data_IF_151454438853
#
_entry.id   IF_151454438853
#
_cell.length_a   1.000
_cell.length_b   1.000
_cell.length_c   1.000
_cell.angle_alpha   90.00
_cell.angle_beta   90.00
_cell.angle_gamma   90.00
#
_symmetry.space_group_name_H-M   'P 1'
#
loop_
_entity.id
_entity.type
_entity.pdbx_description
1 polymer ?
#
# COMPACT_ATOMS: atom_id res chain seq x y z
N UNK A 1 -13.51 5.97 -19.78
CA UNK A 1 -13.16 5.59 -18.22
C UNK A 1 -12.30 6.52 -18.13
N UNK A 2 -13.13 7.50 -17.40
CA UNK A 2 -12.41 8.83 -16.92
C UNK A 2 -11.94 8.78 -15.27
N UNK A 3 -11.22 8.03 -15.01
CA UNK A 3 -10.41 7.81 -13.42
C UNK A 3 -9.00 7.97 -13.21
N UNK A 4 -8.78 8.93 -14.47
CA UNK A 4 -6.96 9.19 -14.13
C UNK A 4 -7.42 10.55 -12.94
N UNK A 5 -7.13 10.54 -11.79
CA UNK A 5 -6.51 11.59 -10.93
C UNK A 5 -5.33 11.09 -10.49
N UNK A 6 -4.58 11.94 -10.72
CA UNK A 6 -3.05 11.76 -10.22
C UNK A 6 -3.06 10.63 -9.31
N UNK A 7 -2.51 9.83 -8.62
CA UNK A 7 -1.98 9.59 -7.34
C UNK A 7 -0.47 9.60 -7.39
N UNK A 8 -0.45 10.56 -6.54
CA UNK A 8 0.45 11.12 -6.22
C UNK A 8 2.32 10.64 -5.66
N UNK A 9 3.14 10.92 -6.07
CA UNK A 9 4.58 9.98 -5.62
C UNK A 9 4.40 9.54 -4.46
N UNK A 10 4.19 9.87 -3.70
CA UNK A 10 4.07 9.43 -2.30
C UNK A 10 2.86 8.29 -2.22
N UNK A 11 2.16 8.65 -2.37
CA UNK A 11 0.98 7.60 -2.36
C UNK A 11 1.15 6.14 -3.66
N UNK A 12 1.62 6.15 -4.79
CA UNK A 12 2.57 5.33 -5.24
C UNK A 12 3.62 4.72 -4.82
N UNK A 13 4.34 5.57 -4.24
CA UNK A 13 5.84 5.01 -3.43
C UNK A 13 5.59 4.05 -2.01
N UNK A 14 4.47 4.26 -1.47
CA UNK A 14 3.97 3.75 -0.40
C UNK A 14 3.09 2.16 -1.00
N UNK A 15 2.10 2.83 -2.05
CA UNK A 15 1.69 1.27 -2.83
C UNK A 15 2.74 0.26 -3.55
N UNK A 16 3.71 0.91 -3.95
CA UNK A 16 4.81 0.13 -4.66
C UNK A 16 5.86 -0.94 -3.08
N UNK A 17 6.07 0.05 -2.23
CA UNK A 17 6.63 -0.58 -0.53
C UNK A 17 5.64 -1.67 -0.42
N UNK A 18 4.52 -1.74 0.03
CA UNK A 18 3.81 -2.46 -0.01
C UNK A 18 3.44 -3.85 -0.82
N UNK A 19 3.35 -3.74 -1.76
CA UNK A 19 3.44 -4.93 -2.84
C UNK A 19 4.69 -5.39 -2.62
N UNK A 20 6.23 -4.86 -3.00
CA UNK A 20 6.93 -5.56 -2.90
C UNK A 20 7.67 -6.39 -1.74
N UNK A 21 6.99 -5.50 -0.56
CA UNK A 21 7.27 -6.43 0.69
C UNK A 21 6.03 -7.17 0.73
N UNK A 22 4.93 -7.63 0.55
CA UNK A 22 4.06 -8.13 0.15
C UNK A 22 4.40 -9.63 -0.57
N UNK A 23 5.13 -9.34 -2.14
CA UNK A 23 5.71 -10.08 -2.92
C UNK A 23 7.33 -11.07 -2.16
N UNK A 24 7.83 -10.46 -1.72
CA UNK A 24 9.11 -10.60 -1.14
C UNK A 24 8.90 -11.76 0.41
N UNK A 25 7.23 -11.44 1.00
CA UNK A 25 6.95 -12.56 1.78
C UNK A 25 6.35 -13.31 1.42
N UNK A 26 6.21 -13.63 -0.06
CA UNK A 26 5.47 -14.88 -0.62
C UNK A 26 3.71 -14.75 -0.12
N UNK A 27 3.48 -13.41 0.34
CA UNK A 27 1.75 -13.29 0.78
C UNK A 27 0.99 -13.07 -1.03
N UNK A 28 -0.23 -13.22 -0.40
CA UNK A 28 -1.48 -13.07 -1.29
C UNK A 28 -1.66 -11.61 -0.98
N UNK A 29 -2.61 -10.98 -1.99
CA UNK A 29 -3.73 -9.67 -1.82
C UNK A 29 -4.50 -10.12 -0.64
N UNK A 30 -5.07 -11.04 -0.66
CA UNK A 30 -5.79 -11.52 0.41
C UNK A 30 -5.05 -11.71 2.03
N UNK A 31 -3.43 -12.00 2.34
CA UNK A 31 -3.35 -11.77 3.69
C UNK A 31 -2.92 -10.56 4.00
N UNK A 32 -2.79 -9.49 2.99
CA UNK A 32 -2.36 -8.01 3.30
C UNK A 32 -3.65 -7.50 3.54
N UNK A 33 -4.94 -7.78 2.95
CA UNK A 33 -6.54 -7.39 3.48
C UNK A 33 -6.74 -7.90 4.42
N UNK A 34 -6.38 -9.11 5.28
CA UNK A 34 -6.61 -9.71 6.56
C UNK A 34 -5.66 -9.04 7.54
N UNK A 35 -4.53 -8.85 7.13
CA UNK A 35 -3.74 -8.13 8.14
C UNK A 35 -4.22 -6.44 8.12
N UNK A 36 -4.82 -6.29 7.14
CA UNK A 36 -5.46 -4.31 7.13
C UNK A 36 -7.09 -4.61 8.02
N UNK A 37 -7.66 -5.79 8.16
CA UNK A 37 -8.67 -5.32 8.36
C UNK A 37 -10.02 -5.12 7.23
N UNK A 38 -9.38 -5.21 5.52
CA UNK A 38 -10.29 -5.01 4.65
C UNK A 38 -10.41 -5.90 3.24
N UNK A 39 -10.92 -5.96 2.24
CA UNK A 39 -11.07 -6.70 1.30
C UNK A 39 -10.12 -6.78 0.17
N UNK A 40 -10.31 -8.31 -0.29
CA UNK A 40 -8.94 -8.57 -1.49
C UNK A 40 -9.18 -7.34 -2.51
N UNK A 41 -10.23 -6.97 -2.73
CA UNK A 41 -10.90 -6.26 -3.92
C UNK A 41 -10.12 -4.49 -3.65
N UNK A 42 -10.59 -4.04 -1.92
CA UNK A 42 -9.40 -3.55 -1.75
C UNK A 42 -7.83 -2.86 -2.16
N UNK A 43 -7.52 -4.62 -1.65
CA UNK A 43 -5.72 -4.22 -1.95
C UNK A 43 -5.67 -4.53 -3.19
N UNK A 44 -6.97 -5.22 -4.34
CA UNK A 44 -5.98 -5.47 -6.09
C UNK A 44 -6.68 -3.76 -6.70
N UNK A 45 -7.55 -3.01 -5.93
CA UNK A 45 -7.24 -1.55 -6.67
C UNK A 45 -6.45 -1.00 -5.72
N UNK A 46 -5.79 -0.91 -4.87
CA UNK A 46 -4.59 -0.05 -4.52
C UNK A 46 -3.35 -0.72 -5.03
N UNK A 47 -3.38 -2.09 -5.69
CA UNK A 47 -1.87 -2.46 -6.14
C UNK A 47 -2.55 -2.09 -7.96
N UNK A 48 -3.50 -1.56 -8.26
CA UNK A 48 -3.72 -1.39 -10.03
C UNK A 48 -3.36 -0.03 -9.86
N UNK A 49 -2.80 0.21 -11.20
CA UNK A 49 -2.82 1.47 -12.07
C UNK A 49 -3.79 2.57 -12.08
N UNK A 50 -5.19 1.49 -12.42
CA UNK A 50 -6.14 2.01 -13.00
C UNK A 50 -7.16 2.74 -11.63
N UNK A 51 -6.94 2.18 -10.22
CA UNK A 51 -8.01 2.82 -9.23
C UNK A 51 -6.94 3.49 -8.60
N UNK A 52 -8.10 4.37 -7.61
CA UNK A 52 -7.84 5.66 -6.91
C UNK A 52 -7.63 4.86 -5.19
N UNK A 53 -7.31 4.08 -4.51
CA UNK A 53 -7.21 3.07 -3.83
C UNK A 53 -5.65 3.41 -2.91
N UNK A 54 -5.91 4.16 -2.22
CA UNK A 54 -4.84 4.85 -1.03
C UNK A 54 -4.51 3.78 0.63
N UNK A 55 -3.49 3.68 0.85
CA UNK A 55 -2.94 3.81 2.06
C UNK A 55 -2.92 4.60 2.93
N UNK A 56 -3.54 4.56 4.12
CA UNK A 56 -3.67 5.41 4.85
C UNK A 56 -2.89 5.02 6.36
N UNK A 57 -2.58 6.11 7.00
CA UNK A 57 -1.57 6.57 8.32
C UNK A 57 -2.06 5.00 8.80
N UNK A 58 -3.51 4.33 9.26
CA UNK A 58 -3.85 3.72 10.01
C UNK A 58 -3.53 2.17 9.17
N UNK A 59 -3.20 2.14 7.73
CA UNK A 59 -2.82 0.91 6.96
C UNK A 59 -1.42 0.79 7.61
N UNK A 60 -0.19 1.74 7.50
CA UNK A 60 0.84 1.93 7.17
C UNK A 60 1.35 1.54 8.89
N UNK A 61 0.25 1.81 9.82
CA UNK A 61 0.78 1.75 11.23
C UNK A 61 0.52 0.05 11.42
N UNK A 62 -0.72 -0.39 10.96
CA UNK A 62 -0.95 -2.04 10.98
C UNK A 62 0.29 -2.91 10.05
N UNK A 63 0.61 -2.44 9.22
CA UNK A 63 1.23 -3.42 8.60
C UNK A 63 2.59 -3.01 9.13
N UNK A 64 3.51 -1.64 9.51
CA UNK A 64 4.56 -2.03 10.33
C UNK A 64 4.50 -2.69 11.50
N UNK A 65 2.89 -2.80 12.52
CA UNK A 65 3.18 -3.79 13.82
C UNK A 65 3.35 -5.01 13.45
N UNK A 66 2.53 -5.46 11.93
CA UNK A 66 2.35 -6.87 11.68
C UNK A 66 4.01 -7.44 11.14
N UNK A 67 4.71 -6.50 10.24
CA UNK A 67 5.84 -6.78 9.69
C UNK A 67 7.13 -6.68 10.27
N UNK A 68 7.23 -5.89 11.85
CA UNK A 68 8.01 -5.37 12.83
C UNK A 68 8.97 -4.73 12.06
N UNK A 69 8.10 -3.36 11.31
CA UNK A 69 9.41 -2.46 10.97
C UNK A 69 8.69 -1.50 11.40
N UNK A 70 9.38 0.11 11.18
CA UNK A 70 8.56 1.30 11.51
C UNK A 70 7.69 1.94 10.74
N UNK A 71 7.10 2.43 10.84
CA UNK A 71 5.69 3.21 9.99
C UNK A 71 6.42 4.62 8.78
N UNK A 72 7.90 5.09 9.30
CA UNK A 72 8.84 5.53 8.52
C UNK A 72 9.36 4.84 7.14
N UNK A 73 9.39 3.36 7.51
CA UNK A 73 9.66 2.64 6.28
C UNK A 73 8.71 2.58 5.12
N UNK A 74 8.07 2.74 5.14
CA UNK A 74 6.53 2.92 4.33
C UNK A 74 6.73 3.99 3.62
N UNK A 75 7.36 5.44 4.15
CA UNK A 75 7.57 6.73 3.43
C UNK A 75 8.76 6.81 2.90
N UNK A 76 8.88 7.58 1.42
CA UNK A 76 10.06 8.39 1.09
C UNK A 76 10.87 9.03 2.54
N UNK A 77 12.46 9.05 2.20
CA UNK A 77 12.98 9.96 3.07
C UNK A 77 13.24 11.30 2.49
N UNK A 78 12.59 11.48 1.25
CA UNK A 78 12.85 12.72 0.87
C UNK A 78 11.46 13.09 0.07
N UNK A 79 11.54 14.27 -0.47
CA UNK A 79 10.35 14.71 -0.97
C UNK A 79 10.31 14.33 -1.73
N UNK A 80 9.22 13.56 -2.51
CA UNK A 80 9.34 13.30 -4.11
C UNK A 80 8.89 14.29 -5.00
N UNK A 81 9.70 14.90 -6.18
CA UNK A 81 9.24 16.66 -6.94
C UNK A 81 8.60 15.16 -8.12
#
# INVERSE_FOLDING_TARGET
MKDQENIGRIEQYVIDYVRELRVSNNLLQEDIATILGTTKAFISNAESTNHRAKYNLKHIDKLAQHFNLSPRDFLPEKTLQ
#
